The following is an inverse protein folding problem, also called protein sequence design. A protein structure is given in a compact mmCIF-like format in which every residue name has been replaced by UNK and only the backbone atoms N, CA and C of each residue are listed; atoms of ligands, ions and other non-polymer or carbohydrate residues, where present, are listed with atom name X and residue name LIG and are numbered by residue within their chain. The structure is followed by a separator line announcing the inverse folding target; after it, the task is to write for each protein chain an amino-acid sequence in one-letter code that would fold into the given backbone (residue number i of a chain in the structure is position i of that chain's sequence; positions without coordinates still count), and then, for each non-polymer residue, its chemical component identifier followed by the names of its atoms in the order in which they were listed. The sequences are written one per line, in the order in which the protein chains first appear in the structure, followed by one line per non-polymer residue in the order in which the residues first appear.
data_IF_338966761287
#
_entry.id   IF_338966761287
#
_cell.length_a   1.000
_cell.length_b   1.000
_cell.length_c   1.000
_cell.angle_alpha   90.00
_cell.angle_beta   90.00
_cell.angle_gamma   90.00
#
_symmetry.space_group_name_H-M   'P 1'
#
loop_
_entity.id
_entity.type
_entity.pdbx_description
1 polymer ?
#
# COMPACT_ATOMS: atom_id res chain seq x y z
N UNK A 1 -47.01 -10.21 -62.96
CA UNK A 1 -46.05 -10.00 -61.54
C UNK A 1 -45.07 -8.70 -61.67
N UNK A 2 -45.32 -8.11 -60.37
CA UNK A 2 -44.68 -7.19 -59.99
C UNK A 2 -43.80 -7.34 -59.13
N UNK A 3 -42.24 -7.48 -58.99
CA UNK A 3 -41.53 -7.93 -58.27
C UNK A 3 -41.41 -6.55 -57.62
N UNK A 4 -41.55 -6.31 -56.17
CA UNK A 4 -41.59 -5.01 -55.49
C UNK A 4 -39.88 -5.81 -54.82
N UNK A 5 -38.93 -5.16 -54.92
CA UNK A 5 -37.67 -5.33 -54.25
C UNK A 5 -37.92 -4.66 -53.07
N UNK A 6 -38.00 -5.03 -51.90
CA UNK A 6 -37.53 -4.18 -50.53
C UNK A 6 -36.13 -4.00 -50.32
N UNK A 7 -36.09 -2.64 -49.88
CA UNK A 7 -34.72 -2.76 -48.77
C UNK A 7 -34.38 -3.20 -48.25
N UNK A 8 -33.64 -4.47 -48.00
CA UNK A 8 -33.06 -5.21 -47.01
C UNK A 8 -32.27 -3.91 -45.86
N UNK A 9 -32.94 -3.38 -44.82
CA UNK A 9 -32.92 -3.32 -43.91
C UNK A 9 -31.37 -3.82 -42.81
N UNK A 10 -30.76 -3.66 -43.06
CA UNK A 10 -29.83 -4.26 -42.24
C UNK A 10 -29.38 -4.17 -40.70
N UNK A 11 -29.79 -4.52 -39.75
CA UNK A 11 -29.84 -4.10 -38.26
C UNK A 11 -28.47 -3.83 -38.31
N UNK A 12 -28.12 -2.61 -38.13
CA UNK A 12 -27.12 -1.65 -37.59
C UNK A 12 -26.56 -2.15 -36.16
N UNK A 13 -25.59 -2.75 -36.42
CA UNK A 13 -24.35 -3.53 -35.15
C UNK A 13 -23.25 -2.77 -35.33
N UNK A 14 -22.77 -1.24 -34.87
CA UNK A 14 -21.83 -0.36 -35.61
C UNK A 14 -21.62 0.75 -35.21
N UNK A 15 -22.09 1.04 -33.92
CA UNK A 15 -21.68 2.41 -33.00
C UNK A 15 -21.06 1.70 -31.48
N UNK A 16 -21.55 0.67 -30.54
CA UNK A 16 -21.04 0.19 -29.31
C UNK A 16 -19.62 -0.39 -29.37
N UNK A 17 -19.88 -1.03 -30.72
CA UNK A 17 -18.52 -1.80 -31.02
C UNK A 17 -17.50 -1.43 -31.77
N UNK A 18 -17.72 0.02 -32.26
CA UNK A 18 -16.86 1.26 -33.07
C UNK A 18 -16.38 1.92 -32.02
N UNK A 19 -17.03 2.14 -31.24
CA UNK A 19 -16.65 3.04 -29.38
C UNK A 19 -15.53 2.61 -28.91
N UNK A 20 -15.72 0.86 -28.20
CA UNK A 20 -15.02 0.01 -27.96
C UNK A 20 -13.76 -0.14 -28.63
N UNK A 21 -13.72 0.19 -29.94
CA UNK A 21 -12.68 -0.10 -30.77
C UNK A 21 -11.50 1.13 -30.54
N UNK A 22 -12.23 2.32 -30.77
CA UNK A 22 -11.83 3.60 -31.14
C UNK A 22 -11.22 3.63 -29.28
N UNK A 23 -11.89 3.16 -28.22
CA UNK A 23 -11.58 3.69 -26.86
C UNK A 23 -10.20 3.01 -26.80
N UNK A 24 -10.22 1.43 -27.35
CA UNK A 24 -8.83 0.46 -27.35
C UNK A 24 -7.97 1.22 -27.57
N UNK A 25 -7.98 1.34 -29.18
CA UNK A 25 -7.05 2.66 -29.75
C UNK A 25 -6.33 3.32 -28.75
N UNK A 26 -7.06 4.31 -28.49
CA UNK A 26 -6.52 5.55 -27.59
C UNK A 26 -5.59 5.36 -26.79
N UNK A 27 -6.06 4.10 -25.67
CA UNK A 27 -5.34 3.01 -25.34
C UNK A 27 -3.89 2.65 -25.36
N UNK A 28 -3.69 1.78 -26.15
CA UNK A 28 -2.81 1.27 -26.85
C UNK A 28 -2.07 2.82 -27.45
N UNK A 29 -2.19 3.65 -27.61
CA UNK A 29 -1.40 4.73 -28.27
C UNK A 29 -1.05 5.34 -26.92
N UNK A 30 -1.80 5.33 -25.64
CA UNK A 30 -1.16 6.31 -25.03
C UNK A 30 -0.08 4.86 -24.32
N UNK A 31 -0.42 4.13 -24.12
CA UNK A 31 0.52 2.78 -23.35
C UNK A 31 1.86 2.94 -24.20
N UNK A 32 1.68 2.69 -25.77
CA UNK A 32 3.26 2.68 -26.27
C UNK A 32 3.70 3.95 -26.69
N UNK A 33 3.20 5.14 -26.24
CA UNK A 33 3.64 6.34 -26.03
C UNK A 33 4.91 6.75 -24.80
N UNK A 34 3.76 5.99 -23.97
CA UNK A 34 4.98 5.94 -22.51
C UNK A 34 5.66 5.16 -22.20
N UNK A 35 5.92 3.83 -22.81
CA UNK A 35 6.99 3.16 -23.07
C UNK A 35 7.73 3.53 -23.86
N UNK A 36 7.61 4.22 -24.83
CA UNK A 36 8.95 5.03 -25.43
C UNK A 36 9.29 6.41 -25.20
N UNK A 37 8.52 6.76 -24.69
CA UNK A 37 9.19 8.17 -23.49
C UNK A 37 10.14 7.20 -22.33
N UNK A 38 9.64 6.27 -21.69
CA UNK A 38 10.39 5.15 -21.00
C UNK A 38 11.77 4.73 -21.59
N UNK A 39 11.76 4.92 -22.59
CA UNK A 39 13.24 4.33 -23.01
C UNK A 39 14.04 6.01 -22.96
N UNK A 40 13.60 7.18 -22.87
CA UNK A 40 14.01 8.27 -23.02
C UNK A 40 14.19 8.29 -20.94
N UNK A 41 15.67 9.01 -20.95
CA UNK A 41 15.99 8.46 -19.48
C UNK A 41 15.20 9.41 -18.66
N UNK A 42 15.11 9.49 -17.04
CA UNK A 42 14.17 9.98 -16.15
C UNK A 42 13.75 11.66 -16.69
N UNK A 43 14.42 12.39 -17.20
CA UNK A 43 14.04 13.48 -17.50
C UNK A 43 12.33 13.58 -18.54
N UNK A 44 12.28 11.98 -18.53
CA UNK A 44 11.18 12.33 -19.76
C UNK A 44 9.51 11.81 -18.60
N UNK A 45 10.03 11.56 -17.23
CA UNK A 45 8.91 11.37 -16.39
C UNK A 45 8.36 11.96 -16.02
N UNK A 46 8.17 13.50 -16.44
CA UNK A 46 7.00 14.54 -16.51
C UNK A 46 6.12 14.43 -17.59
N UNK A 47 6.95 13.99 -18.68
CA UNK A 47 5.84 13.97 -20.48
C UNK A 47 5.43 12.63 -19.71
N UNK A 48 5.64 11.50 -19.47
CA UNK A 48 4.59 10.28 -18.88
C UNK A 48 3.97 10.68 -18.49
N UNK A 49 3.93 11.84 -16.69
CA UNK A 49 2.88 12.23 -16.07
C UNK A 49 1.83 12.72 -16.69
N UNK A 50 2.20 13.65 -17.60
CA UNK A 50 1.65 14.21 -18.39
C UNK A 50 0.20 13.66 -19.91
N UNK A 51 0.81 12.80 -20.43
CA UNK A 51 0.17 11.56 -21.06
C UNK A 51 -0.56 10.81 -20.23
N UNK A 52 -0.44 10.74 -19.26
CA UNK A 52 -1.19 10.00 -18.20
C UNK A 52 -2.59 10.52 -17.74
N UNK A 53 -2.10 12.02 -17.56
CA UNK A 53 -3.02 12.53 -16.91
C UNK A 53 -3.97 13.19 -17.87
N UNK A 54 -4.13 13.21 -19.12
CA UNK A 54 -4.18 13.45 -20.40
C UNK A 54 -5.40 12.70 -20.66
N UNK A 55 -4.81 11.20 -20.98
CA UNK A 55 -6.12 10.15 -21.43
C UNK A 55 -6.55 9.99 -19.92
N UNK A 56 -6.49 9.87 -18.81
CA UNK A 56 -7.09 10.30 -17.65
C UNK A 56 -8.38 11.12 -17.55
N UNK A 57 -8.10 11.67 -18.13
CA UNK A 57 -9.37 13.11 -18.45
C UNK A 57 -10.44 12.92 -20.11
N UNK A 58 -9.87 11.86 -20.71
CA UNK A 58 -10.72 11.70 -21.53
C UNK A 58 -12.21 10.33 -21.60
N UNK A 59 -13.10 10.29 -22.19
CA UNK A 59 -13.82 9.46 -22.08
C UNK A 59 -13.77 7.84 -22.26
N UNK A 60 -12.00 7.68 -23.25
CA UNK A 60 -12.13 6.58 -23.61
C UNK A 60 -11.22 5.54 -22.56
N UNK A 61 -10.94 6.45 -21.06
CA UNK A 61 -10.26 5.93 -20.32
C UNK A 61 -11.03 5.22 -19.12
N UNK A 62 -10.51 4.11 -18.82
CA UNK A 62 -11.63 2.96 -17.60
C UNK A 62 -10.94 2.79 -16.62
N UNK A 63 -11.36 2.46 -15.31
CA UNK A 63 -10.48 2.52 -14.31
C UNK A 63 -9.09 0.86 -14.46
N UNK A 64 -9.69 0.00 -15.53
CA UNK A 64 -8.61 -0.84 -15.88
C UNK A 64 -7.50 -0.48 -16.48
N UNK A 65 -7.81 0.76 -17.38
CA UNK A 65 -6.49 1.11 -18.24
C UNK A 65 -5.47 1.74 -17.26
N UNK A 66 -6.00 2.20 -16.22
CA UNK A 66 -4.91 3.25 -15.37
C UNK A 66 -4.79 2.26 -14.49
N UNK A 67 -5.36 1.30 -13.92
CA UNK A 67 -4.83 0.27 -12.89
C UNK A 67 -3.51 -0.92 -14.14
N UNK A 68 -3.72 -1.24 -15.39
CA UNK A 68 -2.44 -1.52 -16.43
C UNK A 68 -1.48 -0.46 -16.18
N UNK A 69 -1.63 0.87 -16.39
CA UNK A 69 -0.08 2.03 -16.36
C UNK A 69 0.23 2.53 -15.52
N UNK A 70 -0.57 2.42 -14.17
CA UNK A 70 0.22 2.31 -13.03
C UNK A 70 0.88 1.25 -12.64
N UNK A 71 0.89 -0.12 -12.82
CA UNK A 71 1.13 -1.20 -13.32
C UNK A 71 2.42 -1.13 -13.83
N UNK A 72 2.60 -0.74 -14.92
CA UNK A 72 3.59 -0.62 -15.77
C UNK A 72 4.85 0.46 -15.06
N UNK A 73 4.13 1.20 -14.42
CA UNK A 73 5.04 2.15 -14.23
C UNK A 73 5.77 2.18 -12.84
N UNK A 74 5.15 1.04 -11.78
CA UNK A 74 5.46 0.57 -11.31
C UNK A 74 6.93 -0.24 -11.11
N UNK A 75 6.51 -0.83 -12.19
CA UNK A 75 7.47 -2.37 -12.93
C UNK A 75 8.62 -1.85 -13.68
N UNK A 76 8.60 -0.50 -14.06
CA UNK A 76 9.63 0.01 -15.32
C UNK A 76 10.85 0.43 -14.35
N UNK A 77 12.17 0.50 -15.02
CA UNK A 77 13.51 0.61 -14.60
C UNK A 77 14.20 1.70 -15.37
N UNK A 78 14.32 2.60 -14.21
CA UNK A 78 13.51 3.07 -12.94
C UNK A 78 12.54 3.07 -13.18
N UNK A 79 11.81 2.74 -12.21
CA UNK A 79 10.19 2.98 -11.71
C UNK A 79 10.07 4.29 -11.67
N UNK A 80 8.88 4.93 -12.41
CA UNK A 80 8.31 6.08 -12.44
C UNK A 80 6.90 6.01 -11.66
N UNK A 81 7.41 6.43 -10.10
CA UNK A 81 6.65 6.34 -9.09
C UNK A 81 5.54 7.31 -8.82
N UNK A 82 5.59 8.89 -9.70
CA UNK A 82 4.32 9.82 -9.81
C UNK A 82 3.77 9.35 -10.96
N UNK A 83 3.77 8.54 -11.80
CA UNK A 83 3.26 7.74 -12.51
C UNK A 83 2.02 7.07 -12.29
N UNK A 84 2.79 5.94 -11.46
CA UNK A 84 2.18 4.99 -10.53
C UNK A 84 1.58 5.48 -9.55
N UNK A 85 1.79 6.20 -8.84
CA UNK A 85 0.69 6.63 -7.75
C UNK A 85 -0.44 7.34 -7.87
N UNK A 86 -0.01 7.91 -9.02
CA UNK A 86 -1.50 9.03 -9.85
C UNK A 86 -2.10 7.70 -10.65
N UNK A 87 -1.68 6.99 -11.41
CA UNK A 87 -2.92 6.48 -11.99
C UNK A 87 -3.46 5.14 -11.66
N UNK A 88 -2.80 4.31 -9.89
CA UNK A 88 -3.52 3.79 -9.41
C UNK A 88 -4.66 4.35 -7.89
N UNK A 89 -4.10 5.35 -7.72
CA UNK A 89 -4.95 6.45 -7.15
C UNK A 89 -6.19 7.17 -7.82
N UNK A 90 -6.16 7.21 -9.07
CA UNK A 90 -7.22 7.55 -10.58
C UNK A 90 -7.93 6.17 -10.55
N UNK A 91 -7.55 5.01 -10.79
CA UNK A 91 -8.12 3.64 -10.94
C UNK A 91 -9.30 3.64 -9.90
N UNK A 92 -8.95 3.65 -8.58
CA UNK A 92 -9.41 3.50 -7.34
C UNK A 92 -10.67 4.65 -7.51
N UNK A 93 -10.45 5.72 -7.42
CA UNK A 93 -11.41 6.89 -7.94
C UNK A 93 -12.66 6.71 -8.41
N UNK A 94 -12.26 6.62 -9.91
CA UNK A 94 -13.16 6.02 -11.38
C UNK A 94 -13.69 4.71 -11.38
N UNK A 95 -13.30 4.20 -10.77
CA UNK A 95 -14.06 2.34 -9.92
C UNK A 95 -15.12 2.83 -9.03
N UNK A 96 -14.36 3.42 -8.12
CA UNK A 96 -15.43 4.01 -6.91
C UNK A 96 -16.64 4.13 -7.39
N UNK A 97 -16.57 5.36 -7.96
CA UNK A 97 -17.51 6.30 -8.46
C UNK A 97 -18.54 6.10 -10.25
N UNK A 98 -17.96 4.55 -10.13
CA UNK A 98 -19.15 3.93 -11.30
C UNK A 98 -20.62 3.57 -10.59
N UNK A 99 -21.20 3.58 -11.22
CA UNK A 99 -22.94 2.77 -10.82
C UNK A 99 -22.85 1.45 -10.42
N UNK A 100 -21.96 0.49 -10.90
CA UNK A 100 -21.58 -0.75 -10.72
C UNK A 100 -19.95 -0.75 -10.54
N UNK A 101 -19.49 -0.44 -9.24
CA UNK A 101 -18.51 -0.36 -8.70
C UNK A 101 -17.33 -1.74 -8.68
N UNK A 102 -15.90 -1.75 -9.94
CA UNK A 102 -15.54 -3.06 -10.18
C UNK A 102 -14.12 -3.19 -9.00
N UNK A 103 -15.00 -4.17 -7.60
CA UNK A 103 -13.96 -4.28 -6.82
C UNK A 103 -12.77 -5.56 -7.17
N UNK A 104 -12.58 -5.61 -8.15
CA UNK A 104 -11.49 -6.88 -8.32
C UNK A 104 -10.48 -5.44 -9.14
N UNK A 105 -11.12 -4.30 -9.79
CA UNK A 105 -9.84 -3.66 -10.07
C UNK A 105 -9.40 -2.66 -8.93
N UNK A 106 -10.80 -2.18 -8.19
CA UNK A 106 -10.11 -1.76 -6.90
C UNK A 106 -9.19 -2.09 -5.96
N UNK A 107 -9.00 -3.60 -5.85
CA UNK A 107 -8.10 -4.38 -4.38
C UNK A 107 -7.51 -4.76 -5.30
N UNK A 108 -7.24 -4.78 -6.93
CA UNK A 108 -5.79 -4.96 -7.02
C UNK A 108 -5.26 -3.58 -7.48
N UNK A 109 -5.63 -2.54 -7.50
CA UNK A 109 -5.31 -0.94 -7.49
C UNK A 109 -4.69 -0.65 -6.02
N UNK A 110 -5.40 -1.07 -5.00
CA UNK A 110 -4.74 -0.66 -3.45
C UNK A 110 -3.77 -1.55 -3.01
N UNK A 111 -3.65 -2.90 -3.77
CA UNK A 111 -2.68 -3.57 -3.61
C UNK A 111 -0.99 -3.02 -3.63
N UNK A 112 -1.57 -2.65 -5.34
CA UNK A 112 -0.42 -2.16 -5.30
C UNK A 112 0.07 -0.72 -5.48
N UNK A 113 -0.80 0.11 -4.80
CA UNK A 113 -0.31 1.16 -4.54
C UNK A 113 0.12 1.04 -2.64
N UNK A 114 -0.19 -0.09 -1.57
CA UNK A 114 0.53 -0.40 -0.67
C UNK A 114 1.59 -0.90 -0.85
N UNK A 115 1.87 -1.84 -2.21
CA UNK A 115 3.62 -1.90 -2.39
C UNK A 115 4.57 -0.91 -2.64
N UNK A 116 3.44 -0.29 -3.42
CA UNK A 116 4.13 1.52 -3.89
C UNK A 116 4.63 1.99 -2.61
N UNK A 117 3.54 2.49 -1.84
CA UNK A 117 3.85 2.98 -0.58
C UNK A 117 5.09 2.81 0.51
N UNK A 118 5.20 1.32 0.25
CA UNK A 118 6.06 0.27 1.34
C UNK A 118 7.51 0.62 0.63
N UNK A 119 7.75 0.74 -0.59
CA UNK A 119 8.96 1.00 -1.10
C UNK A 119 9.68 2.40 -0.85
N UNK A 120 8.83 3.51 -0.68
CA UNK A 120 8.37 5.37 -0.45
C UNK A 120 9.02 4.90 1.39
N UNK A 121 8.43 4.21 1.69
CA UNK A 121 8.84 4.39 3.67
C UNK A 121 10.78 4.07 3.90
N UNK A 122 11.10 2.68 2.96
CA UNK A 122 12.18 1.99 2.85
C UNK A 122 13.19 3.54 2.44
N UNK A 123 12.52 4.78 1.78
CA UNK A 123 13.70 5.63 1.72
C UNK A 123 14.01 6.26 2.56
N UNK A 124 13.56 6.33 4.28
CA UNK A 124 13.36 6.72 5.37
C UNK A 124 13.08 7.71 5.84
N UNK A 125 11.55 7.71 4.85
CA UNK A 125 9.98 8.37 5.04
C UNK A 125 10.07 7.49 6.36
N UNK A 126 9.29 8.79 7.04
CA UNK A 126 8.20 8.34 8.44
C UNK A 126 7.17 8.62 8.31
N UNK A 127 6.76 8.16 7.01
CA UNK A 127 5.48 8.48 6.35
C UNK A 127 3.93 7.23 7.06
N UNK A 128 2.76 7.50 7.34
CA UNK A 128 1.94 6.33 7.44
C UNK A 128 1.59 6.13 6.40
N UNK A 129 1.62 6.47 5.24
CA UNK A 129 1.45 5.76 4.00
C UNK A 129 0.93 4.07 3.59
N UNK A 130 1.99 3.69 3.64
CA UNK A 130 0.93 2.21 3.94
C UNK A 130 0.22 2.54 4.79
N UNK A 131 -0.15 2.80 5.91
CA UNK A 131 -0.86 2.57 6.78
C UNK A 131 -2.66 3.50 5.80
N UNK A 132 -2.48 4.03 5.79
CA UNK A 132 -3.51 5.40 5.03
C UNK A 132 -4.22 4.34 3.98
N UNK A 133 -3.19 3.93 3.10
CA UNK A 133 -4.06 2.43 1.81
C UNK A 133 -4.23 1.73 2.75
N UNK A 134 -3.86 1.28 3.64
CA UNK A 134 -4.69 -0.47 4.59
C UNK A 134 -6.37 0.43 5.03
N UNK A 135 -5.94 1.84 5.68
CA UNK A 135 -7.63 2.38 6.27
C UNK A 135 -8.21 2.72 4.87
N UNK A 136 -7.82 3.00 4.12
CA UNK A 136 -8.71 3.22 2.91
C UNK A 136 -9.27 1.46 2.13
N UNK A 137 -8.85 0.22 2.25
CA UNK A 137 -9.41 -0.54 2.05
C UNK A 137 -10.11 -1.06 3.10
N UNK A 138 -10.08 -0.56 4.07
CA UNK A 138 -10.70 -1.13 5.31
C UNK A 138 -12.12 -0.16 5.18
N UNK A 139 -12.11 1.13 5.02
CA UNK A 139 -13.48 2.04 4.79
C UNK A 139 -13.79 1.27 3.51
N UNK A 140 -13.50 0.94 2.52
CA UNK A 140 -13.87 0.18 1.50
C UNK A 140 -14.75 -0.63 1.94
N UNK A 141 -14.36 -2.07 2.37
CA UNK A 141 -14.70 -2.97 2.67
C UNK A 141 -15.59 -2.93 3.54
N UNK A 142 -15.91 -2.42 4.55
CA UNK A 142 -16.93 -1.76 5.53
C UNK A 142 -18.14 -1.73 5.03
N UNK A 143 -18.14 -0.86 4.04
CA UNK A 143 -19.35 -0.52 3.28
C UNK A 143 -20.16 -1.20 2.27
N UNK A 144 -19.23 -2.97 2.22
CA UNK A 144 -19.57 -3.87 1.35
C UNK A 144 -20.64 -4.78 1.89
N UNK A 145 -21.14 -5.77 1.39
CA UNK A 145 -22.05 -7.17 1.49
C UNK A 145 -20.67 -8.19 1.48
N UNK A 146 -21.38 -9.15 2.05
CA UNK A 146 -19.79 -10.03 2.56
C UNK A 146 -20.10 -11.06 0.75
N UNK A 147 -19.08 -11.19 0.57
CA UNK A 147 -17.99 -11.54 -0.93
C UNK A 147 -17.93 -10.80 -1.56
N UNK A 148 -18.40 -9.46 -1.60
CA UNK A 148 -18.30 -8.41 -2.84
C UNK A 148 -16.72 -8.08 -2.87
N UNK A 149 -16.55 -8.04 -2.01
CA UNK A 149 -14.52 -7.48 -2.31
C UNK A 149 -13.71 -8.78 -1.85
N UNK A 150 -13.04 -8.86 -3.25
CA UNK A 150 -12.32 -10.15 -3.98
C UNK A 150 -11.93 -11.20 -2.20
N UNK A 151 -11.81 -12.03 -2.19
CA UNK A 151 -11.27 -12.94 -1.05
C UNK A 151 -9.85 -12.72 -0.44
N UNK A 152 -9.26 -13.18 -1.76
CA UNK A 152 -7.80 -13.17 -1.99
C UNK A 152 -6.69 -12.32 -1.34
N UNK A 153 -7.79 -10.84 -1.87
CA UNK A 153 -7.14 -9.73 -1.62
C UNK A 153 -7.43 -9.27 -0.37
N UNK A 154 -8.67 -9.57 0.43
CA UNK A 154 -8.54 -9.05 1.74
C UNK A 154 -8.16 -9.97 2.56
N UNK A 155 -7.62 -11.25 2.10
CA UNK A 155 -6.90 -12.31 3.30
C UNK A 155 -5.45 -11.71 3.21
N UNK A 156 -4.87 -11.29 2.04
CA UNK A 156 -3.70 -10.78 1.38
C UNK A 156 -3.44 -9.22 2.47
N UNK A 157 -4.52 -8.19 2.52
CA UNK A 157 -4.30 -7.26 3.26
C UNK A 157 -4.12 -7.84 4.61
N UNK A 158 -5.65 -8.46 5.38
CA UNK A 158 -5.45 -8.98 6.59
C UNK A 158 -4.19 -9.65 6.87
N UNK A 159 -3.72 -10.34 6.69
CA UNK A 159 -2.28 -11.18 7.20
C UNK A 159 -1.03 -10.26 7.06
N UNK A 160 -0.87 -9.51 5.76
CA UNK A 160 0.18 -8.87 5.70
C UNK A 160 -0.07 -7.54 6.62
N UNK A 161 -0.97 -7.03 6.88
CA UNK A 161 -1.13 -6.27 7.79
C UNK A 161 -0.61 -7.20 9.64
N UNK A 162 -0.97 -8.48 9.33
CA UNK A 162 -0.52 -9.02 10.94
C UNK A 162 0.94 -8.92 10.80
N UNK A 163 1.33 -9.68 9.88
CA UNK A 163 2.48 -9.66 9.74
C UNK A 163 3.41 -8.39 9.99
N UNK A 164 3.24 -7.23 9.60
CA UNK A 164 3.66 -6.13 9.69
C UNK A 164 4.11 -5.73 11.35
N UNK A 165 3.28 -6.20 11.74
CA UNK A 165 2.99 -5.89 13.28
C UNK A 165 4.25 -6.90 14.22
N UNK A 166 4.23 -8.08 13.68
CA UNK A 166 5.33 -9.21 14.17
C UNK A 166 6.44 -8.45 13.57
N UNK A 167 6.97 -7.82 12.62
CA UNK A 167 7.80 -6.92 12.57
C UNK A 167 8.21 -5.81 13.26
N UNK A 168 7.30 -5.37 13.52
CA UNK A 168 7.48 -4.10 14.30
C UNK A 168 7.87 -3.90 15.65
N UNK A 169 7.23 -5.01 16.15
CA UNK A 169 7.75 -5.28 17.86
C UNK A 169 8.54 -6.36 17.73
N UNK A 170 9.77 -7.40 16.83
CA UNK A 170 10.82 -7.71 16.38
C UNK A 170 12.09 -6.45 16.51
N UNK A 171 11.53 -5.22 15.84
CA UNK A 171 12.44 -3.92 16.09
C UNK A 171 12.00 -3.02 17.22
N UNK A 172 11.46 -3.54 18.02
CA UNK A 172 11.16 -2.63 19.73
C UNK A 172 10.23 -1.93 19.39
N UNK A 173 9.34 -1.65 18.40
CA UNK A 173 8.26 -0.93 18.12
C UNK A 173 6.86 -1.24 18.51
N UNK A 174 6.89 -1.31 19.71
CA UNK A 174 5.32 -1.87 20.84
C UNK A 174 4.18 -1.20 19.91
N UNK A 175 4.40 0.30 20.19
CA UNK A 175 2.92 0.63 19.52
C UNK A 175 2.29 0.89 18.24
N UNK A 176 3.57 0.51 17.15
CA UNK A 176 3.26 0.67 15.27
C UNK A 176 3.06 -0.91 15.67
N UNK A 177 3.40 -2.28 16.02
CA UNK A 177 3.50 -3.75 16.08
C UNK A 177 1.84 -3.54 16.96
N UNK A 178 1.22 -2.71 18.18
CA UNK A 178 -0.21 -3.03 17.98
C UNK A 178 -1.28 -1.81 17.08
N UNK A 179 -0.77 -1.30 16.32
CA UNK A 179 -1.05 -0.31 15.46
C UNK A 179 -1.69 -1.79 14.25
N UNK A 180 -0.56 -2.12 13.68
CA UNK A 180 -0.62 -3.12 12.62
C UNK A 180 -1.67 -4.25 13.15
N UNK A 181 -1.33 -4.89 13.99
CA UNK A 181 -2.37 -5.76 14.98
C UNK A 181 -4.01 -5.96 14.95
N UNK A 182 -3.98 -4.25 15.16
CA UNK A 182 -5.82 -3.95 15.32
C UNK A 182 -6.31 -3.85 13.48
N UNK A 183 -5.73 -3.39 12.96
CA UNK A 183 -5.83 -3.17 11.59
C UNK A 183 -6.08 -4.58 10.93
N UNK A 184 -4.55 -5.65 11.23
CA UNK A 184 -4.85 -6.52 10.06
C UNK A 184 -6.43 -7.74 11.12
N UNK A 185 -6.42 -7.26 12.43
CA UNK A 185 -7.67 -7.88 13.24
C UNK A 185 -8.98 -7.52 12.50
N UNK A 186 -9.33 -5.97 12.33
CA UNK A 186 -10.41 -5.66 11.48
C UNK A 186 -10.60 -5.68 9.96
N UNK A 187 -9.51 -6.13 9.47
CA UNK A 187 -9.69 -6.62 7.81
C UNK A 187 -10.22 -8.07 8.18
N UNK A 188 -9.54 -8.95 8.96
CA UNK A 188 -9.95 -10.57 8.75
C UNK A 188 -11.82 -10.11 9.27
N UNK A 189 -12.07 -9.94 10.36
CA UNK A 189 -13.51 -9.46 10.34
C UNK A 189 -14.48 -9.47 8.84
N UNK A 190 -13.99 -8.70 8.06
CA UNK A 190 -14.96 -8.80 7.28
C UNK A 190 -14.12 -9.70 5.83
N UNK A 191 -13.58 -10.79 5.77
CA UNK A 191 -13.40 -12.00 4.98
C UNK A 191 -13.47 -13.12 5.19
N UNK A 192 -14.29 -13.48 4.75
CA UNK A 192 -15.16 -14.96 5.01
C UNK A 192 -14.19 -15.86 5.32
N UNK A 193 -12.76 -15.90 4.59
CA UNK A 193 -11.91 -17.26 4.77
C UNK A 193 -11.31 -16.86 6.39
N UNK A 194 -10.92 -15.93 6.57
CA UNK A 194 -10.34 -15.43 8.14
C UNK A 194 -11.15 -15.08 9.24
N UNK A 195 -12.27 -16.00 8.85
CA UNK A 195 -13.35 -15.68 10.21
C UNK A 195 -12.50 -16.50 11.67
N UNK A 196 -12.30 -17.70 10.79
CA UNK A 196 -11.81 -18.82 11.99
C UNK A 196 -10.61 -18.31 12.81
N UNK A 197 -9.95 -17.36 12.49
CA UNK A 197 -8.69 -16.97 12.87
C UNK A 197 -8.92 -15.75 14.12
N UNK A 198 -10.09 -14.64 13.71
CA UNK A 198 -10.59 -13.50 14.28
C UNK A 198 -10.55 -13.95 15.94
N UNK A 199 -10.79 -15.14 16.97
CA UNK A 199 -10.62 -15.44 18.25
C UNK A 199 -9.58 -15.25 18.17
N UNK A 200 -8.31 -16.36 17.62
CA UNK A 200 -6.84 -16.45 18.05
C UNK A 200 -6.13 -14.84 18.49
N UNK A 201 -6.73 -14.32 17.10
CA UNK A 201 -5.95 -12.85 16.76
C UNK A 201 -6.62 -11.66 18.19
N UNK A 202 -7.91 -11.85 18.31
CA UNK A 202 -8.30 -10.88 19.79
C UNK A 202 -7.40 -10.92 20.79
N UNK A 203 -7.38 -12.40 21.12
CA UNK A 203 -6.69 -12.93 22.08
C UNK A 203 -5.55 -12.88 21.82
N UNK A 204 -4.69 -12.82 20.86
CA UNK A 204 -3.13 -12.42 20.83
C UNK A 204 -2.71 -10.75 20.93
N UNK A 205 -3.77 -9.88 20.44
CA UNK A 205 -3.48 -8.61 20.57
C UNK A 205 -3.90 -8.30 22.14
N UNK A 206 -4.95 -8.67 22.88
CA UNK A 206 -5.10 -8.86 23.82
C UNK A 206 -4.13 -9.52 24.84
N UNK A 207 -3.81 -9.94 24.85
CA UNK A 207 -1.99 -10.59 25.65
C UNK A 207 -1.05 -9.29 25.69
N UNK A 208 -0.89 -8.83 24.21
CA UNK A 208 0.21 -8.12 24.27
C UNK A 208 0.22 -6.49 24.49
N UNK A 209 -1.34 -6.30 24.48
CA UNK A 209 -1.83 -5.12 25.06
C UNK A 209 -1.55 -4.93 26.58
N UNK A 210 -1.88 -6.07 27.21
CA UNK A 210 -1.57 -6.29 28.49
C UNK A 210 -0.15 -6.36 28.64
N UNK A 211 1.21 -6.64 27.70
CA UNK A 211 2.11 -6.58 28.67
C UNK A 211 2.73 -5.10 28.43
N UNK A 212 2.44 -4.62 27.61
CA UNK A 212 2.61 -3.34 27.04
C UNK A 212 2.47 -2.34 28.16
N UNK A 213 1.65 -2.51 28.83
CA UNK A 213 0.77 -1.84 29.94
C UNK A 213 1.43 -2.22 31.08
N UNK A 214 1.92 -3.22 31.30
CA UNK A 214 2.82 -3.73 32.38
C UNK A 214 4.12 -3.55 32.39
N UNK A 215 4.83 -3.31 31.44
CA UNK A 215 6.30 -3.23 31.30
C UNK A 215 6.20 -1.56 31.50
N UNK A 216 5.49 -0.73 31.10
CA UNK A 216 4.78 0.81 31.18
C UNK A 216 4.76 1.19 32.79
N UNK A 217 4.24 -0.03 33.57
CA UNK A 217 3.78 0.26 34.86
C UNK A 217 5.22 0.39 35.63
N UNK A 218 6.02 -0.56 35.08
CA UNK A 218 7.27 -1.22 35.84
C UNK A 218 8.51 -0.42 35.64
N UNK A 219 8.68 0.06 34.40
CA UNK A 219 9.39 1.12 33.97
C UNK A 219 9.20 2.74 35.39
N UNK A 220 7.60 2.57 35.56
CA UNK A 220 7.75 4.07 36.30
C UNK A 220 7.60 3.79 38.08
N UNK A 221 7.72 2.43 38.60
CA UNK A 221 8.02 2.07 39.54
C UNK A 221 9.15 1.89 40.13
N UNK A 222 10.07 1.95 39.01
CA UNK A 222 11.80 2.40 39.35
C UNK A 222 12.19 3.16 39.25
N UNK A 223 11.09 4.21 39.08
CA UNK A 223 11.60 5.64 38.90
C UNK A 223 11.05 6.56 40.85
N UNK A 224 11.05 5.90 42.03
CA UNK A 224 11.30 6.74 42.85
C UNK A 224 11.72 5.96 44.10
N UNK A 225 13.40 6.17 44.12
CA UNK A 225 14.14 6.16 44.91
C UNK A 225 14.64 7.57 45.71
N UNK A 226 13.55 7.45 47.44
CA UNK A 226 13.71 8.65 48.09
C UNK A 226 15.28 8.40 48.51
N UNK A 227 15.86 9.96 48.09
CA UNK A 227 17.45 10.38 48.95
C UNK A 227 17.08 10.19 50.51
N UNK A 228 17.94 9.61 50.80
CA UNK A 228 18.65 10.14 52.36
C UNK A 228 19.78 9.32 52.58
N UNK A 229 21.26 9.90 53.02
CA UNK A 229 22.30 10.25 53.99
C UNK A 229 23.52 8.97 53.67
N UNK A 230 24.77 8.99 53.79
CA UNK A 230 25.72 9.70 53.95
C UNK A 230 26.74 9.87 53.82
N UNK A 231 27.39 10.97 53.79
CA UNK A 231 29.03 11.50 53.71
C UNK A 231 30.12 10.75 54.49
N UNK A 232 30.98 10.52 53.86
CA UNK A 232 32.29 10.72 54.54
C UNK A 232 33.12 10.51 53.39
N UNK A 233 34.57 11.65 53.79
CA UNK A 233 35.92 11.58 52.84
C UNK A 233 36.89 10.72 53.21
N UNK A 234 37.78 10.72 52.78
CA UNK A 234 39.18 10.24 52.85
C UNK A 234 40.22 9.57 51.66
N UNK A 235 40.97 10.71 51.05
CA UNK A 235 42.24 10.67 50.12
C UNK A 235 42.70 9.54 49.49
N UNK A 236 44.09 10.19 48.97
CA UNK A 236 44.60 9.40 47.75
C UNK A 236 45.48 8.58 47.42
N UNK A 237 46.01 7.62 46.36
CA UNK A 237 47.29 7.57 46.05
C UNK A 237 47.47 7.43 44.59
N UNK A 238 48.41 8.19 44.26
CA UNK A 238 48.41 8.04 42.82
C UNK A 238 50.18 7.25 42.58
N UNK A 239 50.10 6.39 41.19
CA UNK A 239 51.10 5.81 40.20
C UNK A 239 50.54 5.36 39.17
N UNK A 240 50.52 5.91 37.74
CA UNK A 240 51.74 5.39 37.13
C UNK A 240 52.82 4.12 37.10
N UNK A 241 52.88 3.17 36.41
CA UNK A 241 53.17 3.56 34.85
C UNK A 241 53.46 2.16 33.78
N UNK A 242 52.73 2.19 32.26
CA UNK A 242 53.38 0.96 31.86
C UNK A 242 52.70 0.66 30.48
N UNK A 243 53.59 1.76 29.30
CA UNK A 243 53.35 1.41 28.22
C UNK A 243 54.39 0.43 27.53
N UNK A 244 54.22 -0.04 26.77
CA UNK A 244 54.61 -0.73 25.12
C UNK A 244 53.68 -0.51 23.92
N UNK A 245 54.82 -0.47 22.81
CA UNK A 245 53.86 0.17 21.90
C UNK A 245 53.58 -1.22 20.98
N UNK A 246 52.88 -0.64 19.90
CA UNK A 246 52.96 -1.71 18.49
C UNK A 246 53.81 -2.98 17.84
N UNK A 247 53.38 -3.81 17.34
CA UNK A 247 53.77 -2.87 15.44
C UNK A 247 52.64 -3.93 14.65
N UNK A 248 52.11 -2.98 14.02
CA UNK A 248 51.42 -3.37 12.50
C UNK A 248 52.30 -4.39 11.38
N UNK A 249 51.77 -5.22 11.31
CA UNK A 249 52.25 -6.04 9.68
C UNK A 249 51.42 -5.73 8.66
N UNK A 250 51.85 -6.14 7.52
CA UNK A 250 51.20 -5.67 6.10
C UNK A 250 50.38 -6.28 5.41
#
# INVERSE_FOLDING_TARGET
WQVQLLPSIWPSVSVASDQAEANNFMFLHTFYSYQLLDRMDTSAHPQQLQLVKNFASSKACTPSHLLKLGKAASEGTPPNLLVAEFSLKASIKTALASHSPNYRVISAALRNLACLAGLQDLSGSKSDAVYDVYRQAYQIMVGLRDGEYPCEEGQWLAVTAWNKSYLARRLNQASVGIKWMKMGLDLSRHVESMKQYTADMEQCLEYFQKLFHSEAGEHALLGKNPDECSQQEGAPSTSMSGSMSQPVLV
#
